data_IF_861870775015
#
_entry.id   IF_861870775015
#
_cell.length_a   1.000
_cell.length_b   1.000
_cell.length_c   1.000
_cell.angle_alpha   90.00
_cell.angle_beta   90.00
_cell.angle_gamma   90.00
#
_symmetry.space_group_name_H-M   'P 1'
#
loop_
_entity.id
_entity.type
_entity.pdbx_description
1 polymer ?
#
# COMPACT_ATOMS: atom_id res chain seq x y z
N UNK A 1 20.14 28.80 -15.25
CA UNK A 1 19.32 27.96 -13.95
C UNK A 1 20.54 26.98 -13.45
N UNK A 2 20.73 26.91 -12.19
CA UNK A 2 22.10 26.23 -11.79
C UNK A 2 21.00 24.32 -11.98
N UNK A 3 21.69 24.09 -12.75
CA UNK A 3 21.63 22.50 -12.28
C UNK A 3 21.20 21.79 -10.98
N UNK A 4 20.16 21.23 -10.36
CA UNK A 4 20.11 20.76 -9.13
C UNK A 4 20.89 19.63 -9.04
N UNK A 5 21.47 20.04 -8.47
CA UNK A 5 22.63 18.24 -7.58
C UNK A 5 21.60 17.45 -7.36
N UNK A 6 21.13 16.23 -8.19
CA UNK A 6 20.76 15.31 -7.82
C UNK A 6 20.20 14.75 -6.68
N UNK A 7 22.11 13.87 -6.45
CA UNK A 7 22.46 13.39 -5.39
C UNK A 7 22.07 14.22 -4.30
N UNK A 8 22.27 15.24 -4.13
CA UNK A 8 21.94 16.20 -2.60
C UNK A 8 20.96 16.39 -2.21
N UNK A 9 19.59 16.29 -3.84
CA UNK A 9 18.47 16.78 -3.36
C UNK A 9 18.09 15.47 -3.09
N UNK A 10 18.11 14.74 -3.34
CA UNK A 10 17.99 13.20 -2.55
C UNK A 10 18.24 12.94 -0.96
N UNK A 11 19.55 13.39 -0.70
CA UNK A 11 19.98 13.07 0.64
C UNK A 11 19.25 13.83 1.51
N UNK A 12 18.58 15.43 1.09
CA UNK A 12 17.97 16.26 1.44
C UNK A 12 16.70 15.99 1.80
N UNK A 13 16.24 14.79 1.23
CA UNK A 13 14.83 14.17 1.42
C UNK A 13 13.79 14.56 0.34
N UNK A 14 14.21 15.00 -1.00
CA UNK A 14 13.25 15.36 -2.03
C UNK A 14 12.69 16.66 -2.03
N UNK A 15 12.69 17.47 -0.79
CA UNK A 15 12.28 19.01 -0.36
C UNK A 15 11.83 19.19 -1.52
N UNK A 16 12.92 19.80 -2.86
CA UNK A 16 12.39 20.47 -4.20
C UNK A 16 10.82 19.66 -5.10
N UNK A 17 10.89 18.51 -4.86
CA UNK A 17 9.27 18.24 -4.68
C UNK A 17 8.24 18.40 -3.71
N UNK A 18 8.28 19.39 -2.90
CA UNK A 18 7.07 19.42 -2.23
C UNK A 18 6.33 20.43 -2.46
N UNK A 19 4.81 20.44 -2.03
CA UNK A 19 4.02 20.39 -2.68
C UNK A 19 4.12 21.75 -2.17
N UNK A 20 3.50 23.24 -3.15
CA UNK A 20 3.33 24.29 -2.51
C UNK A 20 2.30 24.70 -1.51
N UNK A 21 2.28 25.62 -0.62
CA UNK A 21 1.20 25.55 0.45
C UNK A 21 0.32 26.25 -0.48
N UNK A 22 0.17 27.16 -1.84
CA UNK A 22 -0.92 27.67 -2.25
C UNK A 22 -1.35 26.60 -2.59
N UNK A 23 -0.85 25.37 -3.66
CA UNK A 23 -1.33 24.11 -3.84
C UNK A 23 -2.25 24.04 -3.20
N UNK A 24 -1.78 23.36 -1.67
CA UNK A 24 -2.20 22.76 -0.29
C UNK A 24 -3.67 23.39 -0.19
N UNK A 25 -3.16 24.60 0.25
CA UNK A 25 -4.55 25.86 0.32
C UNK A 25 -5.47 25.85 -0.99
N UNK A 26 -5.34 25.50 -2.14
CA UNK A 26 -6.44 25.54 -3.20
C UNK A 26 -7.04 24.26 -3.29
N UNK A 27 -6.22 23.19 -3.27
CA UNK A 27 -7.03 22.07 -3.39
C UNK A 27 -7.32 20.94 -2.03
N UNK A 28 -6.50 21.47 -1.43
CA UNK A 28 -6.64 19.99 -0.24
C UNK A 28 -7.40 20.59 0.65
N UNK A 29 -7.23 22.01 1.17
CA UNK A 29 -7.74 22.58 2.58
C UNK A 29 -8.83 22.57 2.74
N UNK A 30 -9.77 22.82 1.64
CA UNK A 30 -11.08 22.67 1.46
C UNK A 30 -12.06 21.41 2.04
N UNK A 31 -11.32 20.45 1.17
CA UNK A 31 -11.37 18.95 1.73
C UNK A 31 -11.66 18.92 2.87
N UNK A 32 -10.26 19.03 3.65
CA UNK A 32 -9.71 19.04 5.13
C UNK A 32 -10.68 19.21 5.76
N UNK A 33 -11.42 20.95 5.85
CA UNK A 33 -12.48 21.74 6.14
C UNK A 33 -13.36 20.95 6.40
N UNK A 34 -14.39 20.10 4.96
CA UNK A 34 -15.29 19.75 4.96
C UNK A 34 -15.24 18.34 5.92
N UNK A 35 -14.53 17.78 5.54
CA UNK A 35 -14.79 16.65 6.85
C UNK A 35 -14.78 16.34 7.65
N UNK A 36 -14.23 17.52 8.48
CA UNK A 36 -14.11 18.04 10.13
C UNK A 36 -15.90 17.90 10.58
N UNK A 37 -16.63 18.86 9.53
CA UNK A 37 -18.20 18.71 9.51
C UNK A 37 -19.22 17.74 9.89
N UNK A 38 -18.56 16.30 8.84
CA UNK A 38 -19.16 15.15 9.43
C UNK A 38 -18.85 14.10 10.98
N UNK A 39 -17.77 15.14 11.74
CA UNK A 39 -17.55 14.31 12.76
C UNK A 39 -18.17 14.69 14.12
N UNK A 40 -18.28 13.98 15.15
CA UNK A 40 -18.87 14.01 16.53
C UNK A 40 -18.22 15.81 17.42
N UNK A 41 -18.94 16.42 17.85
CA UNK A 41 -18.73 17.53 18.92
C UNK A 41 -17.20 17.33 19.56
N UNK A 42 -17.09 15.77 20.34
CA UNK A 42 -16.02 15.16 21.03
C UNK A 42 -14.89 15.01 20.11
N UNK A 43 -14.78 14.60 19.08
CA UNK A 43 -13.96 14.47 18.05
C UNK A 43 -13.30 15.85 17.09
N UNK A 44 -14.19 16.63 16.79
CA UNK A 44 -13.75 18.03 16.42
C UNK A 44 -13.26 18.66 17.66
N UNK A 45 -13.93 18.45 19.30
CA UNK A 45 -12.82 18.83 19.91
C UNK A 45 -11.40 18.43 20.30
N UNK A 46 -11.31 16.98 20.35
CA UNK A 46 -9.99 16.71 20.13
C UNK A 46 -9.09 17.10 18.73
N UNK A 47 -9.43 17.05 17.90
CA UNK A 47 -8.58 17.81 17.13
C UNK A 47 -8.29 19.33 17.41
N UNK A 48 -9.19 20.17 17.99
CA UNK A 48 -9.05 21.55 18.52
C UNK A 48 -7.77 21.72 19.20
N UNK A 49 -8.16 20.79 20.34
CA UNK A 49 -7.25 20.71 21.56
C UNK A 49 -6.20 19.70 21.42
N UNK A 50 -5.81 19.34 20.01
CA UNK A 50 -4.88 18.54 19.63
C UNK A 50 -4.32 17.13 20.49
N UNK A 51 -5.67 16.77 21.29
CA UNK A 51 -5.87 15.02 21.73
C UNK A 51 -6.19 13.87 21.12
N UNK A 52 -4.76 13.43 21.15
CA UNK A 52 -5.39 12.00 20.44
C UNK A 52 -6.46 11.18 20.76
N UNK A 53 -6.78 10.82 19.49
CA UNK A 53 -8.46 10.11 19.86
C UNK A 53 -7.74 8.58 19.73
N UNK A 54 -8.08 7.86 20.85
CA UNK A 54 -7.71 6.43 20.57
C UNK A 54 -8.55 5.52 19.49
N UNK A 55 -7.83 4.66 18.98
CA UNK A 55 -8.06 3.46 18.54
C UNK A 55 -8.69 2.61 19.09
N UNK A 56 -9.75 2.30 19.21
CA UNK A 56 -11.27 1.27 19.50
C UNK A 56 -11.26 0.35 18.33
N UNK A 57 -10.99 -1.21 18.59
CA UNK A 57 -11.36 -2.05 17.18
C UNK A 57 -12.81 -2.47 17.34
N UNK A 58 -13.71 -1.67 18.74
CA UNK A 58 -15.25 -2.29 18.72
C UNK A 58 -16.02 -1.26 17.89
N UNK A 59 -15.11 -0.03 17.33
CA UNK A 59 -15.84 1.33 17.54
C UNK A 59 -15.07 1.61 15.76
N UNK A 60 -14.12 1.01 15.22
CA UNK A 60 -13.27 1.50 14.13
C UNK A 60 -13.01 0.45 13.29
N UNK A 61 -13.43 -1.16 13.46
CA UNK A 61 -12.70 -1.79 12.68
C UNK A 61 -14.57 -2.46 12.37
N UNK A 62 -15.10 -2.75 11.14
CA UNK A 62 -16.47 -2.55 10.46
C UNK A 62 -16.79 -3.98 11.25
N UNK A 63 -16.06 -4.80 10.66
CA UNK A 63 -15.90 -6.37 11.37
C UNK A 63 -16.50 -6.61 12.46
N UNK A 64 -15.93 -5.59 13.38
CA UNK A 64 -16.40 -5.89 14.96
C UNK A 64 -17.32 -4.70 15.21
N UNK A 65 -17.37 -3.44 14.95
CA UNK A 65 -18.57 -2.54 15.21
C UNK A 65 -19.88 -2.90 14.42
N UNK A 66 -20.01 -3.78 13.45
CA UNK A 66 -21.28 -3.76 12.43
C UNK A 66 -21.55 -5.16 13.13
N UNK A 67 -21.61 -5.60 13.97
CA UNK A 67 -22.35 -6.70 14.49
C UNK A 67 -22.20 -8.12 13.06
N UNK A 68 -22.78 -9.42 13.39
CA UNK A 68 -23.13 -9.90 12.69
C UNK A 68 -23.05 -10.31 11.27
N UNK A 69 -23.86 -9.22 10.64
CA UNK A 69 -24.24 -9.18 9.21
C UNK A 69 -22.62 -8.25 8.60
N UNK A 70 -22.03 -7.61 9.06
CA UNK A 70 -20.76 -7.36 8.74
C UNK A 70 -19.20 -8.29 8.50
N UNK A 71 -19.85 -9.39 9.48
CA UNK A 71 -18.89 -10.63 9.71
C UNK A 71 -19.16 -11.66 8.53
N UNK A 72 -20.19 -11.88 8.61
CA UNK A 72 -20.66 -12.86 7.35
C UNK A 72 -20.00 -12.10 5.92
N UNK A 73 -20.10 -11.00 5.44
CA UNK A 73 -19.95 -10.04 4.18
C UNK A 73 -18.20 -10.55 4.09
N UNK A 74 -17.32 -9.72 5.08
CA UNK A 74 -15.81 -10.31 5.57
C UNK A 74 -15.30 -11.22 5.09
N UNK A 75 -16.20 -12.46 6.06
CA UNK A 75 -15.90 -14.10 5.69
C UNK A 75 -16.30 -14.28 4.51
N UNK A 76 -17.32 -14.07 3.46
CA UNK A 76 -17.85 -14.06 2.23
C UNK A 76 -16.97 -13.23 1.02
N UNK A 77 -16.31 -12.73 1.68
CA UNK A 77 -15.28 -11.84 0.62
C UNK A 77 -14.64 -12.51 -0.27
N UNK A 78 -14.34 -12.50 -1.47
CA UNK A 78 -13.65 -13.54 -2.64
C UNK A 78 -12.30 -13.36 -2.52
N UNK A 79 -11.47 -14.13 -2.36
CA UNK A 79 -10.28 -14.50 -2.77
C UNK A 79 -9.70 -14.87 -3.62
N UNK A 80 -8.92 -14.54 -4.89
CA UNK A 80 -8.63 -15.56 -5.78
C UNK A 80 -6.89 -15.72 -5.33
N UNK A 81 -6.89 -17.45 -5.33
CA UNK A 81 -5.52 -18.11 -5.14
C UNK A 81 -4.58 -17.89 -7.00
N UNK A 82 -3.69 -17.93 -6.18
CA UNK A 82 -2.48 -18.08 -7.24
C UNK A 82 -2.30 -18.90 -8.19
N UNK A 83 -3.33 -20.40 -7.58
CA UNK A 83 -4.05 -20.97 -9.01
C UNK A 83 -4.69 -20.50 -9.88
N UNK A 84 -6.10 -20.05 -9.15
CA UNK A 84 -6.66 -19.50 -9.97
C UNK A 84 -6.05 -18.15 -11.26
N UNK A 85 -5.25 -17.03 -10.44
CA UNK A 85 -4.32 -16.76 -11.57
C UNK A 85 -3.62 -17.26 -12.43
N UNK A 86 -3.53 -18.74 -12.71
CA UNK A 86 -2.40 -18.96 -13.53
C UNK A 86 -0.68 -18.64 -12.88
N UNK A 87 -0.46 -18.36 -11.50
CA UNK A 87 0.52 -18.20 -11.23
C UNK A 87 1.33 -18.59 -10.51
N UNK A 88 1.06 -20.27 -10.13
CA UNK A 88 1.43 -21.39 -9.32
C UNK A 88 2.75 -22.21 -9.90
N UNK A 89 3.23 -21.50 -11.14
CA UNK A 89 4.61 -21.88 -11.99
C UNK A 89 5.73 -22.45 -10.87
N UNK A 90 6.74 -23.45 -10.93
CA UNK A 90 7.70 -23.74 -10.01
C UNK A 90 8.55 -22.28 -9.75
N UNK A 91 9.06 -21.35 -10.10
CA UNK A 91 9.79 -20.33 -10.10
C UNK A 91 9.04 -19.16 -9.27
N UNK A 92 7.44 -19.05 -9.21
CA UNK A 92 6.91 -18.29 -8.58
C UNK A 92 6.59 -19.46 -6.88
N UNK A 93 6.43 -20.17 -7.10
CA UNK A 93 6.14 -21.54 -6.26
C UNK A 93 7.36 -21.04 -4.95
N UNK A 94 8.15 -21.09 -5.33
CA UNK A 94 9.57 -20.58 -4.49
C UNK A 94 9.84 -19.67 -3.55
N UNK A 95 8.66 -18.38 -3.92
CA UNK A 95 8.54 -17.06 -3.57
C UNK A 95 7.06 -16.97 -3.01
N UNK A 96 6.24 -17.96 -3.63
CA UNK A 96 4.82 -17.42 -2.33
C UNK A 96 5.09 -17.71 -0.94
N UNK A 97 4.65 -16.79 -0.72
CA UNK A 97 4.52 -17.26 1.20
C UNK A 97 2.89 -16.98 1.35
N UNK A 98 1.80 -17.22 0.67
CA UNK A 98 0.16 -17.82 0.55
C UNK A 98 -0.22 -17.98 -0.43
N UNK A 99 -0.82 -18.82 -0.45
CA UNK A 99 -2.24 -19.59 -1.96
C UNK A 99 -2.93 -18.50 -2.01
N UNK A 100 -3.56 -17.62 -1.12
CA UNK A 100 -4.53 -15.97 -1.97
C UNK A 100 -3.49 -15.04 -2.34
N UNK A 101 -3.33 -15.13 -3.71
CA UNK A 101 -3.39 -14.06 -4.60
C UNK A 101 -3.25 -12.49 -4.36
N UNK A 102 -4.76 -12.68 -4.02
CA UNK A 102 -5.76 -11.29 -3.92
C UNK A 102 -7.20 -11.18 -3.59
N UNK A 103 -7.59 -10.38 -2.38
CA UNK A 103 -9.11 -10.39 -1.87
C UNK A 103 -9.74 -9.23 -2.77
N UNK A 104 -11.24 -9.79 -3.16
CA UNK A 104 -11.52 -8.54 -3.44
C UNK A 104 -11.77 -7.42 -2.24
N UNK A 105 -12.10 -6.22 -2.54
CA UNK A 105 -12.48 -5.07 -1.63
C UNK A 105 -13.54 -5.70 -0.64
N UNK A 106 -12.94 -5.57 0.84
CA UNK A 106 -14.11 -5.67 2.13
C UNK A 106 -13.96 -4.20 3.13
N UNK A 107 -15.07 -4.33 3.69
CA UNK A 107 -15.19 -3.11 4.81
C UNK A 107 -14.09 -3.20 5.73
N UNK A 108 -13.12 -2.59 5.86
CA UNK A 108 -12.01 -2.57 6.71
C UNK A 108 -12.39 -2.06 8.05
N UNK A 109 -12.55 -0.65 7.87
CA UNK A 109 -12.89 0.83 8.61
C UNK A 109 -14.11 1.21 8.87
N UNK A 110 -14.77 2.08 9.85
CA UNK A 110 -16.06 2.41 9.81
C UNK A 110 -15.65 4.01 9.14
N UNK A 111 -16.98 4.23 9.01
CA UNK A 111 -16.80 5.97 8.74
C UNK A 111 -15.77 7.00 9.44
N UNK A 112 -16.06 6.44 10.50
CA UNK A 112 -15.26 7.02 11.57
C UNK A 112 -13.95 7.38 11.12
N UNK A 113 -13.56 6.21 11.70
CA UNK A 113 -12.06 5.85 11.46
C UNK A 113 -11.83 6.42 10.31
N UNK A 114 -11.91 6.38 8.73
CA UNK A 114 -11.45 6.82 7.81
C UNK A 114 -11.67 8.02 7.66
N UNK A 115 -12.73 9.23 8.45
CA UNK A 115 -12.74 10.67 8.53
C UNK A 115 -11.63 10.60 9.29
N UNK A 116 -11.06 10.24 10.68
CA UNK A 116 -10.09 10.15 11.27
C UNK A 116 -8.31 10.15 10.69
N UNK A 117 -8.51 9.03 9.88
CA UNK A 117 -7.33 8.98 9.26
C UNK A 117 -7.35 10.14 8.13
N UNK A 118 -8.20 10.31 7.77
CA UNK A 118 -7.59 11.38 6.30
C UNK A 118 -7.60 12.57 7.17
N UNK A 119 -8.34 12.99 8.23
CA UNK A 119 -7.46 14.55 9.18
C UNK A 119 -6.56 14.54 9.59
N UNK A 120 -5.77 13.19 10.01
CA UNK A 120 -4.42 13.20 10.57
C UNK A 120 -3.49 13.19 9.16
N UNK A 121 -3.55 13.37 7.82
CA UNK A 121 -2.79 13.03 6.73
C UNK A 121 -2.97 13.79 5.53
N UNK A 122 -4.07 14.51 6.09
CA UNK A 122 -4.00 16.34 5.32
C UNK A 122 -3.70 17.39 6.25
N UNK A 123 -4.06 17.21 7.58
CA UNK A 123 -3.29 17.98 8.72
C UNK A 123 -2.16 18.87 8.04
N UNK A 124 -2.45 20.38 8.02
CA UNK A 124 -1.30 20.99 7.53
C UNK A 124 0.16 20.91 7.99
N UNK A 125 0.59 20.67 8.62
CA UNK A 125 1.79 20.67 9.07
C UNK A 125 2.61 19.15 8.84
N UNK A 126 1.44 18.15 8.84
CA UNK A 126 2.21 16.66 8.85
C UNK A 126 2.22 16.62 6.76
N UNK A 127 1.14 17.46 6.34
CA UNK A 127 1.01 17.64 5.05
C UNK A 127 2.59 17.76 4.07
N UNK A 128 2.33 19.30 4.95
CA UNK A 128 3.80 20.15 4.37
C UNK A 128 4.78 19.41 4.41
N UNK A 129 5.47 18.92 5.35
CA UNK A 129 6.14 17.84 6.13
C UNK A 129 6.77 17.01 4.81
N UNK A 130 5.75 15.91 4.71
CA UNK A 130 5.75 14.97 4.10
C UNK A 130 5.25 15.03 2.58
N UNK A 131 4.55 15.59 2.40
CA UNK A 131 3.98 14.94 0.70
C UNK A 131 5.07 15.77 -0.19
N UNK A 132 4.85 15.08 -1.49
CA UNK A 132 5.92 15.33 -2.35
C UNK A 132 4.95 15.18 -3.61
N UNK A 133 5.44 15.62 -5.09
CA UNK A 133 4.64 15.05 -6.20
C UNK A 133 5.18 13.65 -6.71
N UNK A 134 4.17 13.05 -6.92
CA UNK A 134 4.48 11.66 -7.64
C UNK A 134 5.51 12.07 -9.06
N UNK A 135 6.26 10.90 -8.87
CA UNK A 135 7.19 11.09 -10.50
C UNK A 135 6.62 11.29 -11.83
N UNK A 136 5.30 10.52 -11.99
CA UNK A 136 4.45 10.65 -12.95
C UNK A 136 3.39 11.45 -12.89
N UNK A 137 3.66 12.66 -12.35
CA UNK A 137 2.39 13.39 -12.01
C UNK A 137 2.27 14.27 -13.34
N UNK A 138 0.62 13.86 -13.91
CA UNK A 138 -0.13 14.99 -14.71
C UNK A 138 -0.72 15.71 -14.59
N UNK A 139 -1.58 15.83 -13.75
CA UNK A 139 -3.00 16.55 -13.30
C UNK A 139 -2.65 17.49 -12.36
N UNK A 140 -1.63 18.14 -12.15
CA UNK A 140 -1.28 19.28 -11.21
C UNK A 140 -1.64 18.86 -9.79
N UNK A 141 -1.68 18.20 -8.95
CA UNK A 141 -1.83 17.49 -8.02
C UNK A 141 -1.60 16.06 -7.39
N UNK A 142 -0.79 15.33 -8.05
CA UNK A 142 -0.76 13.44 -7.93
C UNK A 142 0.66 13.71 -6.56
N UNK A 143 0.34 13.87 -5.77
CA UNK A 143 1.46 13.33 -4.76
C UNK A 143 1.35 11.89 -3.67
N UNK A 144 2.37 11.66 -2.92
CA UNK A 144 2.74 10.80 -2.26
C UNK A 144 3.29 11.65 -0.59
N UNK A 145 2.31 11.26 0.46
CA UNK A 145 2.42 11.12 1.67
C UNK A 145 3.45 9.71 2.74
N UNK A 146 4.56 9.82 2.88
CA UNK A 146 5.18 8.26 2.65
C UNK A 146 5.96 8.84 4.77
N UNK A 147 6.26 8.03 5.50
CA UNK A 147 6.72 8.22 6.82
C UNK A 147 6.65 8.81 7.60
N UNK A 148 5.03 9.75 7.20
CA UNK A 148 4.54 10.33 8.16
C UNK A 148 3.71 10.05 9.64
N UNK A 149 3.14 8.72 9.03
CA UNK A 149 2.34 8.30 10.42
C UNK A 149 3.70 8.58 11.54
N UNK A 150 5.02 7.52 11.50
CA UNK A 150 6.08 7.84 12.88
C UNK A 150 7.55 8.24 12.07
N UNK A 151 7.75 9.38 12.44
CA UNK A 151 9.40 9.70 12.10
C UNK A 151 10.30 9.35 13.03
N UNK A 152 11.13 8.32 13.13
CA UNK A 152 11.46 8.12 14.24
C UNK A 152 10.83 7.41 15.56
N UNK A 153 11.31 8.27 16.54
CA UNK A 153 10.68 8.15 17.95
C UNK A 153 9.31 8.91 17.65
N UNK A 154 9.19 9.45 17.03
CA UNK A 154 7.46 10.76 17.02
C UNK A 154 6.37 10.34 16.54
N UNK A 155 5.59 10.05 17.17
CA UNK A 155 4.21 9.40 16.70
C UNK A 155 3.52 10.42 15.95
N UNK A 156 3.47 10.89 14.55
CA UNK A 156 2.47 12.10 14.14
C UNK A 156 1.48 11.80 13.99
N UNK A 157 0.96 10.63 13.75
CA UNK A 157 -0.75 10.63 13.04
C UNK A 157 -0.94 8.89 14.40
N UNK A 158 -1.38 9.52 15.78
CA UNK A 158 -1.25 8.26 16.43
C UNK A 158 -2.37 7.65 16.55
N UNK A 159 -3.97 7.85 15.84
CA UNK A 159 -4.65 6.92 15.97
C UNK A 159 -4.49 6.20 14.40
N UNK A 160 -3.82 6.13 13.30
CA UNK A 160 -3.34 5.78 12.45
C UNK A 160 -2.60 4.71 12.57
N UNK A 161 -1.00 5.33 13.76
CA UNK A 161 -0.72 4.11 14.00
C UNK A 161 -1.23 3.23 14.56
N UNK A 162 -2.13 3.49 15.24
CA UNK A 162 -2.52 2.56 16.68
C UNK A 162 -3.29 1.46 15.55
N UNK A 163 -4.48 2.19 14.35
CA UNK A 163 -4.98 1.67 13.85
C UNK A 163 -4.50 0.63 12.72
N UNK A 164 -3.29 0.42 12.39
CA UNK A 164 -2.47 -0.24 11.74
C UNK A 164 -1.66 -1.36 12.13
N UNK A 165 -1.40 -0.95 13.23
CA UNK A 165 -0.83 -1.98 14.57
C UNK A 165 -1.21 -2.49 15.63
N UNK A 166 -2.71 -2.71 15.73
CA UNK A 166 -3.38 -2.96 16.18
C UNK A 166 -3.51 -4.35 15.91
N UNK A 167 -3.52 -5.75 16.91
CA UNK A 167 -3.73 -6.99 16.77
C UNK A 167 -5.05 -7.38 16.11
N UNK A 168 -6.11 -6.73 16.41
CA UNK A 168 -7.25 -7.23 15.82
C UNK A 168 -7.26 -6.53 14.07
N UNK A 169 -6.33 -5.71 13.52
CA UNK A 169 -6.19 -5.42 12.74
C UNK A 169 -5.50 -6.00 11.87
N UNK A 170 -4.19 -6.01 12.45
CA UNK A 170 -3.39 -7.89 11.78
C UNK A 170 -4.11 -8.90 11.62
N UNK A 171 -5.24 -9.38 12.36
CA UNK A 171 -5.70 -10.06 12.54
C UNK A 171 -6.38 -10.64 11.08
N UNK A 172 -7.28 -9.25 10.95
CA UNK A 172 -8.10 -9.70 9.72
C UNK A 172 -7.29 -9.49 8.31
N UNK A 173 -6.36 -8.40 8.40
CA UNK A 173 -5.60 -8.54 7.00
C UNK A 173 -4.93 -10.01 6.85
N UNK A 174 -4.35 -10.19 8.13
CA UNK A 174 -3.41 -11.73 8.21
C UNK A 174 -4.65 -12.77 7.66
N UNK A 175 -5.75 -13.04 7.70
CA UNK A 175 -7.00 -14.02 7.63
C UNK A 175 -7.05 -13.64 6.46
N UNK A 176 -7.72 -12.73 5.40
CA UNK A 176 -7.65 -12.30 4.16
C UNK A 176 -6.41 -12.93 3.73
N UNK A 177 -5.32 -12.18 4.02
CA UNK A 177 -4.15 -12.96 3.41
C UNK A 177 -3.80 -14.40 3.26
N UNK A 178 -4.27 -15.68 3.82
CA UNK A 178 -4.29 -16.45 4.27
C UNK A 178 -3.02 -17.22 5.12
N UNK A 179 -2.07 -16.07 5.42
CA UNK A 179 -1.09 -16.17 6.22
C UNK A 179 -0.91 -15.38 7.11
N UNK A 180 -0.11 -15.54 8.44
CA UNK A 180 0.20 -14.44 9.34
C UNK A 180 1.11 -13.64 8.44
N UNK A 181 0.66 -12.42 8.71
CA UNK A 181 1.46 -10.97 8.58
C UNK A 181 2.05 -10.23 9.46
N UNK A 182 2.98 -9.42 9.47
CA UNK A 182 3.71 -8.86 10.33
C UNK A 182 3.85 -7.78 9.02
N UNK A 183 4.46 -5.75 9.64
CA UNK A 183 4.16 -5.02 8.84
C UNK A 183 5.94 -4.70 8.62
N UNK A 184 6.34 -4.59 6.94
CA UNK A 184 7.68 -4.73 7.23
C UNK A 184 8.51 -4.00 8.11
N UNK A 185 8.03 -2.21 7.93
CA UNK A 185 8.69 -1.01 8.56
C UNK A 185 7.99 -0.64 8.78
N UNK A 186 7.82 0.47 10.13
CA UNK A 186 6.86 1.89 10.50
C UNK A 186 6.79 2.85 9.59
N UNK A 187 7.80 2.39 8.62
CA UNK A 187 7.71 3.84 7.50
C UNK A 187 7.13 3.14 6.39
N UNK A 188 6.94 2.19 6.45
CA UNK A 188 5.36 1.56 5.53
C UNK A 188 3.70 1.53 5.57
N UNK A 189 3.68 2.05 6.85
CA UNK A 189 2.67 2.44 7.85
C UNK A 189 1.96 3.33 6.30
N UNK A 190 0.76 2.82 6.34
CA UNK A 190 -0.32 3.91 5.91
C UNK A 190 0.50 4.96 4.42
N UNK A 191 1.44 4.61 3.91
CA UNK A 191 1.42 5.35 2.81
C UNK A 191 0.42 5.93 1.99
N UNK A 192 0.37 7.38 1.74
CA UNK A 192 -0.76 7.79 0.65
C UNK A 192 -0.71 8.11 -0.54
N UNK A 193 -1.43 8.04 -1.05
CA UNK A 193 -1.48 8.88 -2.58
C UNK A 193 -2.47 9.57 -2.60
N UNK A 194 -2.55 10.56 -2.55
CA UNK A 194 -3.33 11.59 -3.54
C UNK A 194 -3.52 11.96 -4.49
N UNK A 195 -4.53 11.86 -5.57
CA UNK A 195 -4.88 12.61 -6.70
C UNK A 195 -5.50 13.78 -6.68
N UNK A 196 -6.05 14.71 -7.08
CA UNK A 196 -6.59 15.78 -7.41
C UNK A 196 -6.99 16.74 -8.37
N UNK A 197 -7.97 16.79 -8.80
CA UNK A 197 -8.97 17.53 -10.49
C UNK A 197 -9.10 18.55 -9.89
N UNK A 198 -9.51 19.45 -11.08
CA UNK A 198 -10.78 20.64 -11.18
C UNK A 198 -11.80 19.48 -11.46
N UNK A 199 -12.90 20.22 -11.29
CA UNK A 199 -14.08 19.87 -11.57
C UNK A 199 -13.94 20.26 -13.04
N UNK A 200 -13.69 21.30 -14.01
CA UNK A 200 -13.53 21.56 -15.55
C UNK A 200 -13.09 20.17 -15.97
N UNK A 201 -11.61 19.75 -15.36
CA UNK A 201 -11.25 18.81 -15.22
C UNK A 201 -12.04 17.48 -15.50
N UNK A 202 -12.58 17.05 -14.24
CA UNK A 202 -13.67 15.78 -14.20
C UNK A 202 -14.70 16.29 -15.51
N UNK A 203 -15.12 17.18 -15.58
CA UNK A 203 -16.35 17.32 -16.44
C UNK A 203 -15.60 17.03 -18.08
N UNK A 204 -14.53 17.46 -18.05
CA UNK A 204 -13.83 17.08 -19.99
C UNK A 204 -13.69 15.59 -20.08
N UNK A 205 -12.87 15.17 -19.21
CA UNK A 205 -12.82 13.75 -18.39
C UNK A 205 -14.21 12.85 -19.17
N UNK A 206 -15.23 13.27 -18.52
CA UNK A 206 -16.42 12.58 -18.51
C UNK A 206 -17.14 12.74 -19.60
N UNK A 207 -17.36 13.75 -20.26
CA UNK A 207 -17.16 14.13 -21.54
C UNK A 207 -16.86 13.40 -22.75
N UNK A 208 -15.59 13.39 -22.77
CA UNK A 208 -14.62 12.52 -23.45
C UNK A 208 -14.52 11.03 -23.19
N UNK A 209 -15.07 10.46 -22.02
CA UNK A 209 -15.23 9.17 -21.66
C UNK A 209 -16.34 8.96 -22.57
N UNK A 210 -17.92 9.49 -22.33
CA UNK A 210 -18.96 9.39 -23.33
C UNK A 210 -19.55 8.95 -24.40
N UNK A 211 -17.93 10.08 -25.22
CA UNK A 211 -17.91 10.24 -26.50
C UNK A 211 -16.72 8.82 -27.30
N UNK A 212 -15.97 8.08 -26.47
CA UNK A 212 -15.39 6.73 -26.98
C UNK A 212 -16.30 5.56 -26.50
N UNK A 213 -17.05 6.16 -25.54
CA UNK A 213 -18.44 4.84 -25.10
C UNK A 213 -19.38 4.79 -26.80
N UNK A 214 -19.64 5.77 -27.24
CA UNK A 214 -20.30 5.98 -28.77
C UNK A 214 -19.85 5.17 -29.64
N UNK A 215 -18.37 6.05 -29.57
CA UNK A 215 -17.70 5.77 -30.72
C UNK A 215 -17.08 4.01 -30.55
N UNK A 216 -16.85 3.42 -29.72
CA UNK A 216 -17.13 1.71 -29.50
C UNK A 216 -18.27 1.23 -29.96
N UNK A 217 -19.42 1.67 -29.37
CA UNK A 217 -20.39 1.02 -29.69
C UNK A 217 -21.02 0.99 -31.35
N UNK A 218 -20.43 1.87 -32.43
CA UNK A 218 -20.90 2.45 -33.59
C UNK A 218 -19.35 1.92 -34.41
N UNK A 219 -18.74 0.69 -33.77
CA UNK A 219 -17.52 0.43 -34.72
C UNK A 219 -17.50 -1.28 -34.75
N UNK A 220 -18.20 -2.25 -35.47
CA UNK A 220 -18.54 -3.75 -35.30
C UNK A 220 -16.97 -3.75 -35.67
N UNK A 221 -16.33 -4.44 -34.46
CA UNK A 221 -14.83 -5.21 -34.32
C UNK A 221 -13.88 -5.39 -33.60
N UNK A 222 -13.96 -6.69 -32.93
CA UNK A 222 -12.95 -6.97 -32.61
C UNK A 222 -11.76 -6.47 -32.24
N UNK A 223 -11.04 -5.76 -31.11
CA UNK A 223 -9.89 -6.01 -31.00
C UNK A 223 -9.33 -6.20 -29.68
N UNK A 224 -9.08 -7.05 -29.29
CA UNK A 224 -8.39 -7.70 -28.06
C UNK A 224 -6.94 -6.64 -28.06
N UNK A 225 -6.90 -5.19 -27.91
CA UNK A 225 -5.46 -4.59 -27.38
C UNK A 225 -5.11 -5.42 -26.28
N UNK A 226 -4.31 -5.62 -26.01
CA UNK A 226 -3.46 -5.74 -24.69
C UNK A 226 -2.73 -4.81 -24.31
N UNK A 227 -3.40 -4.74 -22.88
CA UNK A 227 -3.45 -4.00 -21.93
C UNK A 227 -2.36 -3.21 -21.52
N UNK A 228 -1.91 -2.42 -22.15
CA UNK A 228 -0.60 -1.96 -22.19
C UNK A 228 -0.74 -0.29 -22.28
N UNK A 229 -1.75 -0.36 -23.22
CA UNK A 229 -2.58 1.39 -22.98
C UNK A 229 -3.33 2.34 -21.97
N UNK A 230 -3.18 1.06 -21.23
CA UNK A 230 -4.10 2.02 -20.01
C UNK A 230 -3.54 2.63 -18.99
N UNK A 231 -4.50 4.44 -19.21
CA UNK A 231 -3.88 5.12 -18.49
C UNK A 231 -3.93 5.10 -17.21
N UNK A 232 -2.61 5.23 -16.40
CA UNK A 232 -2.50 5.04 -14.82
C UNK A 232 -1.40 6.16 -14.57
N UNK A 233 -1.65 5.90 -13.21
CA UNK A 233 -0.65 7.34 -12.55
C UNK A 233 0.93 6.04 -11.88
N UNK A 234 0.12 5.06 -11.95
CA UNK A 234 1.69 4.23 -11.86
C UNK A 234 1.09 3.22 -13.06
N UNK A 235 2.26 2.43 -14.03
CA UNK A 235 1.91 1.60 -14.88
C UNK A 235 1.66 -0.05 -14.86
N UNK A 236 2.07 -1.24 -15.26
CA UNK A 236 1.85 -2.16 -14.97
C UNK A 236 3.41 -2.21 -14.07
N UNK A 237 3.34 -2.73 -13.04
CA UNK A 237 4.27 -2.95 -11.95
C UNK A 237 4.09 -4.35 -11.13
N UNK A 238 5.06 -4.80 -10.46
CA UNK A 238 5.01 -5.68 -9.05
C UNK A 238 5.71 -4.58 -8.12
N UNK A 239 4.85 -4.92 -6.92
CA UNK A 239 4.69 -4.11 -5.58
C UNK A 239 6.19 -4.33 -5.02
N UNK A 240 6.80 -3.71 -3.96
CA UNK A 240 8.16 -3.72 -3.54
C UNK A 240 8.37 -4.72 -2.85
N UNK A 241 6.79 -5.22 -2.04
CA UNK A 241 6.92 -5.33 -0.68
C UNK A 241 6.22 -7.08 -0.97
N UNK A 242 6.08 -7.77 -0.09
CA UNK A 242 5.55 -9.60 -0.38
C UNK A 242 4.04 -9.18 -0.48
N UNK A 243 3.41 -8.61 0.60
CA UNK A 243 2.07 -8.04 0.69
C UNK A 243 1.88 -6.58 0.72
N UNK A 244 0.63 -6.02 -0.09
CA UNK A 244 -0.09 -4.90 0.42
C UNK A 244 -1.50 -5.16 1.05
N UNK A 245 -1.79 -3.98 1.73
CA UNK A 245 -3.37 -3.83 2.21
C UNK A 245 -3.76 -2.58 1.66
N UNK A 246 -4.18 -2.31 0.54
CA UNK A 246 -4.50 -1.01 -0.06
C UNK A 246 -6.10 -0.10 0.33
N UNK A 247 -5.79 0.70 1.15
CA UNK A 247 -7.43 0.91 1.94
C UNK A 247 -7.27 2.12 0.97
N UNK A 248 -8.95 2.09 0.65
CA UNK A 248 -9.47 3.39 -0.25
C UNK A 248 -10.31 4.60 0.83
N UNK A 249 -9.79 5.83 0.88
CA UNK A 249 -10.21 7.18 1.78
C UNK A 249 -11.02 8.12 1.16
N UNK A 250 -11.04 7.96 -0.24
CA UNK A 250 -12.48 8.65 -0.89
C UNK A 250 -13.26 7.88 -1.12
N UNK A 251 -14.54 8.94 -0.77
CA UNK A 251 -15.50 8.51 -1.78
C UNK A 251 -15.55 7.95 -2.87
N UNK A 252 -16.19 7.05 -3.78
CA UNK A 252 -15.81 6.64 -5.13
C UNK A 252 -17.16 6.80 -5.62
N UNK A 253 -18.67 6.85 -4.86
CA UNK A 253 -19.43 6.57 -5.29
C UNK A 253 -20.33 7.43 -6.79
N UNK A 254 -18.96 8.15 -7.82
CA UNK A 254 -18.95 8.85 -8.79
C UNK A 254 -17.71 8.38 -9.53
N UNK A 255 -17.24 7.46 -9.32
CA UNK A 255 -16.17 6.73 -9.62
C UNK A 255 -16.60 5.75 -11.14
N UNK A 256 -15.64 6.16 -11.91
CA UNK A 256 -16.04 5.05 -13.58
C UNK A 256 -14.08 4.90 -13.49
N UNK A 257 -13.85 3.54 -13.31
CA UNK A 257 -13.12 3.03 -13.48
C UNK A 257 -12.22 2.50 -12.20
N UNK A 258 -11.17 2.55 -12.39
CA UNK A 258 -10.29 2.26 -10.90
C UNK A 258 -10.24 0.86 -10.60
N UNK A 259 -10.34 -0.25 -10.88
CA UNK A 259 -10.72 -1.63 -10.88
C UNK A 259 -8.86 -2.06 -11.24
N UNK A 260 -8.66 -2.58 -10.03
CA UNK A 260 -7.57 -3.62 -10.37
C UNK A 260 -7.33 -4.44 -11.36
N UNK A 261 -6.48 -4.02 -12.16
CA UNK A 261 -6.41 -4.87 -13.37
C UNK A 261 -5.14 -6.42 -13.07
N UNK A 262 -4.86 -7.23 -13.00
CA UNK A 262 -4.18 -8.66 -12.45
C UNK A 262 -3.68 -9.32 -13.82
N UNK A 263 -2.61 -9.25 -14.00
CA UNK A 263 -2.02 -9.94 -15.57
C UNK A 263 -2.03 -11.56 -14.92
N UNK A 264 -2.82 -12.53 -15.88
CA UNK A 264 -3.18 -14.25 -15.19
C UNK A 264 -1.73 -14.82 -16.53
N UNK A 265 -1.36 -15.85 -15.60
CA UNK A 265 -0.55 -16.75 -16.39
C UNK A 265 0.97 -16.56 -16.56
N UNK A 266 1.57 -17.59 -17.47
CA UNK A 266 3.19 -16.74 -17.48
C UNK A 266 3.24 -16.30 -18.85
N UNK A 267 3.14 -14.85 -19.11
CA UNK A 267 3.72 -13.82 -20.32
C UNK A 267 2.57 -12.88 -20.16
N UNK A 268 3.22 -11.55 -21.07
CA UNK A 268 2.78 -10.24 -21.05
C UNK A 268 1.28 -10.26 -21.66
N UNK A 269 1.19 -11.58 -22.47
CA UNK A 269 -0.22 -11.90 -23.53
C UNK A 269 -1.16 -12.58 -22.81
N UNK A 270 -1.59 -12.90 -21.31
CA UNK A 270 -2.23 -12.96 -20.83
C UNK A 270 -3.95 -12.78 -20.44
N UNK A 271 -4.70 -13.26 -19.96
CA UNK A 271 -6.20 -12.71 -19.35
C UNK A 271 -5.52 -11.90 -18.42
N UNK A 272 -6.72 -10.90 -18.30
CA UNK A 272 -6.91 -10.24 -17.07
C UNK A 272 -7.84 -10.82 -16.42
N UNK A 273 -7.64 -11.10 -14.47
CA UNK A 273 -7.98 -10.63 -14.30
C UNK A 273 -8.85 -9.50 -13.36
N UNK A 274 -10.12 -9.44 -13.00
CA UNK A 274 -10.17 -8.11 -12.14
C UNK A 274 -10.96 -7.80 -10.89
N UNK A 275 -10.30 -7.24 -10.06
CA UNK A 275 -10.75 -6.73 -8.98
C UNK A 275 -11.64 -5.63 -8.69
N UNK A 276 -12.95 -6.14 -7.93
CA UNK A 276 -13.53 -4.42 -7.94
C UNK A 276 -13.06 -3.47 -7.53
N UNK A 277 -13.48 -2.20 -7.66
CA UNK A 277 -13.10 -1.21 -7.52
C UNK A 277 -13.20 -0.86 -5.79
N UNK A 278 -12.36 -0.65 -4.84
CA UNK A 278 -12.36 -0.14 -3.51
C UNK A 278 -13.65 0.89 -3.27
N UNK A 279 -14.50 0.54 -2.17
CA UNK A 279 -15.67 2.14 -1.54
C UNK A 279 -14.97 2.38 -0.80
N UNK A 280 -14.97 3.60 0.00
CA UNK A 280 -14.85 4.44 1.21
C UNK A 280 -14.83 3.10 2.22
N UNK A 281 -13.58 3.41 2.82
CA UNK A 281 -13.25 2.40 4.35
C UNK A 281 -13.01 0.87 3.80
N UNK A 282 -13.42 0.15 2.41
CA UNK A 282 -13.08 -0.77 2.10
C UNK A 282 -11.49 -0.66 1.96
N UNK A 283 -10.80 -2.37 2.14
CA UNK A 283 -9.49 -2.55 1.65
C UNK A 283 -9.37 -3.88 0.20
N UNK A 284 -8.59 -3.84 0.15
CA UNK A 284 -7.72 -4.97 -0.51
C UNK A 284 -6.41 -5.48 0.29
N UNK A 285 -6.17 -7.10 0.06
CA UNK A 285 -4.96 -7.73 -0.27
C UNK A 285 -4.52 -8.30 -1.07
N UNK A 286 -3.07 -7.76 -1.17
CA UNK A 286 -2.53 -8.55 -2.96
C UNK A 286 -1.24 -8.70 -2.54
N UNK A 287 -0.99 -9.86 -3.08
CA UNK A 287 0.45 -10.76 -2.82
C UNK A 287 1.41 -10.17 -4.14
N UNK A 288 1.51 -8.81 -3.44
CA UNK A 288 2.04 -7.52 -4.54
C UNK A 288 3.17 -7.82 -5.27
N UNK A 289 4.41 -8.36 -4.64
CA UNK A 289 5.34 -8.86 -5.24
C UNK A 289 5.22 -9.79 -6.14
N UNK A 290 4.51 -10.72 -6.56
CA UNK A 290 4.67 -11.64 -7.56
C UNK A 290 3.26 -11.47 -8.31
N UNK A 291 2.28 -10.83 -8.16
CA UNK A 291 1.02 -10.26 -9.58
C UNK A 291 1.41 -8.81 -9.68
N UNK A 292 1.70 -9.24 -10.92
CA UNK A 292 1.69 -8.25 -12.25
C UNK A 292 0.45 -6.87 -11.78
N UNK A 293 0.21 -6.18 -11.51
CA UNK A 293 -0.93 -5.41 -12.14
C UNK A 293 -0.89 -3.92 -11.98
N UNK A 294 -1.94 -3.33 -12.41
CA UNK A 294 -2.68 -2.11 -12.62
C UNK A 294 -3.91 -1.69 -12.54
N UNK A 295 -3.77 -0.38 -11.48
CA UNK A 295 -4.78 0.44 -10.88
C UNK A 295 -4.94 1.63 -12.39
N UNK A 296 -5.80 1.65 -13.18
CA UNK A 296 -6.55 2.28 -14.21
C UNK A 296 -6.21 4.24 -13.04
N UNK A 297 -6.37 4.78 -13.97
CA UNK A 297 -6.44 6.56 -13.44
C UNK A 297 -8.38 6.25 -13.57
N UNK A 298 -9.01 6.48 -12.36
CA UNK A 298 -10.32 6.91 -12.91
C UNK A 298 -11.24 7.91 -13.01
N UNK A 299 -12.21 7.89 -13.75
CA UNK A 299 -12.60 9.07 -14.42
C UNK A 299 -13.77 9.39 -13.36
N UNK A 300 -14.05 10.71 -13.57
CA UNK A 300 -15.36 10.88 -13.23
C UNK A 300 -15.30 11.75 -11.31
N UNK A 301 -14.33 11.67 -10.83
CA UNK A 301 -13.72 12.23 -9.01
C UNK A 301 -12.48 12.92 -9.21
N UNK A 302 -13.13 14.45 -8.64
CA UNK A 302 -12.15 15.34 -8.01
C UNK A 302 -10.85 14.97 -7.20
N UNK A 303 -11.16 13.76 -6.85
CA UNK A 303 -10.32 13.36 -5.40
C UNK A 303 -10.24 11.39 -5.25
N UNK A 304 -8.89 11.56 -5.40
CA UNK A 304 -8.72 9.83 -5.05
C UNK A 304 -7.71 10.34 -4.16
N UNK A 305 -7.63 9.47 -2.84
CA UNK A 305 -7.26 9.51 -1.81
C UNK A 305 -7.15 7.67 -1.19
N UNK A 306 -5.64 7.46 -1.36
CA UNK A 306 -5.56 5.81 -1.20
C UNK A 306 -4.66 5.50 -0.10
N UNK A 307 -4.59 4.98 1.02
CA UNK A 307 -3.45 4.58 2.18
C UNK A 307 -3.85 2.85 1.91
N UNK A 308 -1.77 2.76 2.09
CA UNK A 308 -1.24 1.76 1.52
C UNK A 308 -0.64 1.45 2.80
N UNK A 309 -0.79 0.20 3.35
CA UNK A 309 0.21 0.06 4.49
C UNK A 309 0.88 -1.98 3.66
N UNK A 310 2.71 -1.83 3.71
CA UNK A 310 2.89 -2.93 3.52
C UNK A 310 3.53 -4.11 4.40
N UNK A 311 3.15 -5.19 4.04
CA UNK A 311 3.69 -6.65 4.85
C UNK A 311 4.32 -7.54 4.84
N UNK A 312 4.91 -8.51 5.08
CA UNK A 312 5.26 -9.49 4.85
C UNK A 312 4.99 -10.86 5.84
N UNK A 313 5.62 -12.32 5.83
CA UNK A 313 5.06 -13.14 6.62
C UNK A 313 5.68 -13.24 8.06
N UNK A 314 4.88 -12.85 9.08
CA UNK A 314 5.39 -12.73 10.04
C UNK A 314 6.45 -14.10 10.74
N UNK A 315 6.65 -15.16 10.01
CA UNK A 315 7.30 -15.81 10.58
C UNK A 315 8.79 -16.12 9.59
N UNK A 316 9.47 -16.00 10.25
CA UNK A 316 10.74 -15.56 10.41
C UNK A 316 11.78 -16.56 9.04
N UNK A 317 11.05 -17.90 8.96
CA UNK A 317 11.00 -19.01 8.17
C UNK A 317 10.39 -18.94 6.84
N UNK A 318 9.60 -18.24 6.60
CA UNK A 318 9.37 -17.98 5.11
C UNK A 318 10.25 -16.87 4.53
N UNK A 319 10.05 -17.24 3.03
CA UNK A 319 10.97 -16.27 3.06
C UNK A 319 10.15 -14.90 2.61
N UNK A 320 11.18 -13.40 2.61
CA UNK A 320 11.13 -12.89 2.71
C UNK A 320 11.46 -11.40 1.13
N UNK A 321 10.46 -11.58 0.19
CA UNK A 321 11.22 -11.22 -0.90
C UNK A 321 10.83 -9.31 -1.49
N UNK A 322 10.99 -8.88 0.06
CA UNK A 322 10.70 -7.65 -0.38
C UNK A 322 12.43 -7.14 -0.92
N UNK A 323 11.86 -5.83 -2.05
CA UNK A 323 13.15 -5.39 -2.62
C UNK A 323 12.13 -3.55 -3.03
N UNK A 324 13.54 -2.97 -3.41
CA UNK A 324 13.32 -1.44 -3.07
C UNK A 324 12.82 -0.75 -4.57
N UNK A 325 12.85 -1.49 -5.61
CA UNK A 325 13.11 -1.20 -7.06
C UNK A 325 11.98 -0.05 -7.12
N UNK A 326 10.57 -0.11 -6.70
CA UNK A 326 10.05 0.59 -6.45
C UNK A 326 9.32 2.12 -5.79
N UNK A 327 10.27 2.22 -4.53
CA UNK A 327 9.75 2.31 -3.47
C UNK A 327 11.32 3.61 -3.14
N UNK A 328 12.82 2.86 -3.52
CA UNK A 328 13.91 3.66 -2.72
C UNK A 328 13.38 5.72 -3.31
N UNK A 329 14.28 6.34 -2.53
CA UNK A 329 14.23 7.53 -2.27
C UNK A 329 14.77 8.52 -3.96
N UNK A 330 15.82 7.74 -4.49
CA UNK A 330 16.10 7.77 -6.13
C UNK A 330 14.57 7.81 -7.44
N UNK A 331 14.27 6.92 -6.95
CA UNK A 331 12.70 6.63 -7.91
C UNK A 331 11.26 7.04 -7.23
N UNK A 332 11.33 7.22 -5.68
CA UNK A 332 9.85 7.76 -5.32
C UNK A 332 10.07 8.73 -4.48
N UNK A 333 9.97 10.02 -5.31
CA UNK A 333 9.91 11.48 -3.86
C UNK A 333 9.34 11.67 -2.94
N UNK A 334 8.19 10.42 -2.49
CA UNK A 334 7.86 10.43 -1.12
C UNK A 334 8.75 9.80 -0.08
N UNK A 335 9.96 9.27 -0.66
CA UNK A 335 10.71 8.40 0.42
C UNK A 335 12.19 9.17 0.94
N UNK A 336 12.04 9.39 1.91
CA UNK A 336 13.16 10.28 2.93
C UNK A 336 14.48 9.26 3.12
N UNK A 337 15.78 10.02 2.50
CA UNK A 337 16.80 9.02 2.14
C UNK A 337 16.80 8.56 3.60
N UNK A 338 17.54 9.15 4.47
CA UNK A 338 18.02 8.88 6.20
C UNK A 338 16.77 8.09 6.41
N UNK A 339 15.61 8.26 6.50
CA UNK A 339 14.31 7.78 7.45
C UNK A 339 14.13 6.54 6.67
N UNK A 340 14.28 6.67 5.86
CA UNK A 340 13.74 5.10 4.75
C UNK A 340 14.89 4.06 5.08
N UNK A 341 16.13 4.13 4.54
CA UNK A 341 17.29 3.33 4.26
C UNK A 341 17.61 2.73 5.91
N UNK A 342 17.93 4.00 6.42
CA UNK A 342 17.65 3.84 8.39
C UNK A 342 16.77 2.72 8.92
N UNK A 343 15.48 2.79 8.46
CA UNK A 343 14.38 1.40 9.12
C UNK A 343 14.52 0.36 8.20
N UNK A 344 15.46 0.37 6.56
CA UNK A 344 15.18 -0.61 5.77
C UNK A 344 16.14 -1.65 6.51
N UNK A 345 17.70 -1.04 7.23
CA UNK A 345 18.98 -1.59 7.56
C UNK A 345 18.36 -2.28 8.83
N UNK A 346 17.33 -1.61 10.02
CA UNK A 346 16.96 -2.34 10.87
C UNK A 346 16.29 -3.28 10.77
N UNK A 347 15.15 -3.39 9.84
CA UNK A 347 14.32 -4.14 10.04
C UNK A 347 15.09 -5.52 9.14
N UNK A 348 16.19 -5.35 7.95
CA UNK A 348 16.30 -6.76 7.28
C UNK A 348 17.43 -7.26 8.29
N UNK A 349 18.20 -6.46 9.14
CA UNK A 349 19.17 -7.00 10.29
C UNK A 349 18.28 -7.71 10.99
N UNK A 350 17.38 -7.16 11.61
CA UNK A 350 16.19 -7.73 12.85
C UNK A 350 16.09 -9.33 12.43
N UNK A 351 15.67 -9.39 10.88
CA UNK A 351 15.46 -10.61 10.31
C UNK A 351 16.19 -11.53 9.99
N UNK A 352 17.28 -11.37 9.97
CA UNK A 352 18.29 -12.03 9.76
C UNK A 352 18.99 -12.76 11.35
N UNK A 353 19.05 -12.02 12.20
CA UNK A 353 19.06 -12.13 13.30
C UNK A 353 18.10 -13.14 14.26
N UNK A 354 16.57 -13.21 13.71
CA UNK A 354 15.73 -14.15 13.86
C UNK A 354 16.25 -15.41 13.30
N UNK A 355 16.37 -15.48 12.09
CA UNK A 355 17.08 -16.44 11.11
C UNK A 355 18.11 -17.29 11.82
N UNK A 356 19.16 -16.54 12.48
CA UNK A 356 20.73 -16.90 12.69
C UNK A 356 20.52 -17.54 14.10
N UNK A 357 19.41 -17.01 15.23
CA UNK A 357 19.00 -17.57 16.01
C UNK A 357 17.99 -19.38 16.07
N UNK A 358 17.06 -18.95 14.88
CA UNK A 358 16.88 -20.23 14.60
C UNK A 358 17.75 -21.74 14.14
N UNK A 359 19.06 -21.18 12.99
CA UNK A 359 19.49 -21.59 12.88
C UNK A 359 20.48 -22.63 13.84
N UNK A 360 20.77 -21.66 14.96
CA UNK A 360 21.54 -22.08 16.17
C UNK A 360 21.17 -22.87 16.99
N UNK A 361 19.67 -22.56 17.66
CA UNK A 361 18.46 -23.44 18.08
C UNK A 361 18.67 -25.11 17.10
N UNK A 362 18.14 -24.70 16.07
CA UNK A 362 18.54 -26.60 14.91
C UNK A 362 19.42 -27.09 15.68
N UNK A 363 20.70 -26.20 15.37
CA UNK A 363 22.32 -27.04 15.31
C UNK A 363 22.10 -27.83 16.78
N UNK A 364 21.76 -27.00 17.92
CA UNK A 364 21.75 -27.31 19.23
C UNK A 364 20.80 -28.58 19.38
N UNK A 365 19.82 -28.51 18.93
CA UNK A 365 18.86 -29.40 18.91
C UNK A 365 19.60 -30.88 19.00
N UNK A 366 19.79 -30.86 17.19
CA UNK A 366 20.71 -32.07 16.64
C UNK A 366 21.56 -32.10 16.97
N UNK A 367 22.94 -31.66 17.53
CA UNK A 367 23.53 -31.85 18.60
C UNK A 367 23.43 -32.86 19.74
N UNK A 368 22.16 -32.84 20.74
CA UNK A 368 21.82 -33.42 21.77
C UNK A 368 21.45 -34.29 20.80
N UNK A 369 20.93 -34.62 20.29
CA UNK A 369 20.28 -35.76 19.48
C UNK A 369 21.18 -36.56 18.71
N UNK A 370 22.77 -36.33 18.70
CA UNK A 370 23.36 -36.79 17.90
C UNK A 370 22.87 -36.85 16.38
N UNK A 371 21.96 -35.86 15.50
CA UNK A 371 21.63 -35.88 14.22
C UNK A 371 22.14 -34.76 13.45
N UNK A 372 23.71 -34.46 13.94
CA UNK A 372 23.87 -32.96 13.45
C UNK A 372 23.47 -33.22 11.74
N UNK A 373 22.39 -32.51 11.44
CA UNK A 373 22.29 -32.48 9.89
C UNK A 373 23.44 -31.40 9.10
N UNK A 374 24.42 -31.30 8.69
CA UNK A 374 25.55 -30.52 8.15
C UNK A 374 24.85 -29.87 6.64
N UNK A 375 24.20 -30.70 5.91
CA UNK A 375 23.64 -30.17 4.71
C UNK A 375 22.45 -28.87 5.33
N UNK A 376 21.42 -29.18 5.81
CA UNK A 376 20.62 -28.90 5.88
C UNK A 376 21.20 -27.42 6.51
N UNK A 377 22.59 -27.03 7.54
CA UNK A 377 22.76 -26.45 8.20
C UNK A 377 23.57 -25.06 7.27
N UNK A 378 24.17 -25.91 6.63
CA UNK A 378 25.00 -24.94 5.10
C UNK A 378 23.87 -24.31 4.31
N UNK A 379 22.89 -24.87 3.40
CA UNK A 379 22.04 -23.91 3.13
C UNK A 379 21.25 -23.08 3.74
N UNK A 380 20.56 -23.29 4.87
CA UNK A 380 20.48 -22.18 5.75
C UNK A 380 21.29 -21.22 6.08
N UNK A 381 22.71 -21.03 6.48
CA UNK A 381 23.54 -20.00 6.19
C UNK A 381 23.86 -19.47 5.05
N UNK A 382 23.79 -20.06 3.93
CA UNK A 382 23.48 -19.83 2.59
C UNK A 382 22.20 -18.79 2.29
N UNK A 383 21.19 -19.06 2.55
CA UNK A 383 20.08 -18.51 2.71
C UNK A 383 20.22 -16.92 3.65
N UNK A 384 20.90 -16.75 4.44
CA UNK A 384 21.15 -15.93 5.58
C UNK A 384 22.24 -14.78 4.73
N UNK A 385 22.97 -15.56 3.96
CA UNK A 385 24.27 -14.77 3.03
C UNK A 385 23.52 -13.76 1.93
N UNK A 386 22.82 -15.04 1.69
CA UNK A 386 21.58 -14.30 0.28
C UNK A 386 21.33 -13.27 0.21
N UNK A 387 20.23 -13.26 1.84
CA UNK A 387 19.65 -12.11 2.25
C UNK A 387 20.41 -11.25 2.53
N UNK A 388 21.43 -11.20 3.01
CA UNK A 388 22.61 -9.93 3.12
C UNK A 388 22.85 -9.23 1.86
N UNK A 389 23.66 -10.18 0.85
CA UNK A 389 23.68 -9.37 -0.11
C UNK A 389 22.29 -8.71 -1.02
N UNK A 390 21.12 -9.56 -0.95
CA UNK A 390 20.04 -8.52 -1.60
C UNK A 390 19.76 -7.07 -0.36
N UNK A 391 20.33 -6.84 0.61
CA UNK A 391 20.04 -6.03 1.74
C UNK A 391 20.46 -4.86 0.90
N UNK A 392 21.90 -5.15 0.74
CA UNK A 392 22.72 -3.47 0.14
C UNK A 392 22.77 -3.49 -1.20
N UNK A 393 22.14 -4.73 -1.90
CA UNK A 393 22.36 -4.44 -3.62
C UNK A 393 21.07 -4.05 -3.61
N UNK A 394 19.96 -3.60 -3.05
CA UNK A 394 18.38 -2.78 -3.18
C UNK A 394 19.07 -1.54 -3.22
N UNK A 395 19.67 -0.69 -2.13
CA UNK A 395 20.00 0.55 -2.15
C UNK A 395 21.09 1.07 -3.19
#
# INVERSE_FOLDING_TARGET
MATIDVEQAILDGNTHKSIPLSVYESSLAPTYQSSLSSLSSSIINSFSLKSPIEFDPLIHLTYYANGSRAQKLYDQTRRLTMEQLGLNHKQQQSQQISDIGVSDPFQLFTDEAITIMRQEVLQRDTFMKYARYSYNSTSGMDCVVRGFVKDGDEINCPFTYQAWTHCKTMELVSKMAGVELEIVMDYEIAHTNISMKSNDMVEEERIKHQRQLIDQESATSTTTNGGDDIPAVVGWHYDSYPFVCVLMLSDTTNMIGGETSLRMGSGHNGKVAIVPSPTKGSANVLQGRLIEHIAPSPVGMSERITMVTSYRAKSPMMKDTSVLSTVKPEVNYGSRYNQFYGEWIDYRIKLMQKKLDLINLNTKCDANSGKFNKQKTIEALKEVEEYLLKTYSEM
#
